data_IF_431889607586
#
_entry.id   IF_431889607586
#
_cell.length_a   1.000
_cell.length_b   1.000
_cell.length_c   1.000
_cell.angle_alpha   90.00
_cell.angle_beta   90.00
_cell.angle_gamma   90.00
#
_symmetry.space_group_name_H-M   'P 1'
#
loop_
_entity.id
_entity.type
_entity.pdbx_description
1 polymer ?
#
# COMPACT_ATOMS: atom_id res chain seq x y z
N UNK A 1 -6.02 18.29 12.35
CA UNK A 1 -5.52 18.69 11.37
C UNK A 1 -4.42 19.54 12.24
N UNK A 2 -3.58 18.86 12.90
CA UNK A 2 -1.75 19.13 13.31
C UNK A 2 -1.26 20.01 12.24
N UNK A 3 -1.26 19.49 10.84
CA UNK A 3 -0.91 20.44 9.56
C UNK A 3 0.26 19.56 9.52
N UNK A 4 1.42 18.87 9.80
CA UNK A 4 2.74 18.64 9.53
C UNK A 4 2.50 17.26 8.40
N UNK A 5 1.55 16.63 8.50
CA UNK A 5 1.88 15.43 7.52
C UNK A 5 0.47 15.02 6.75
N UNK A 6 0.20 14.01 5.91
CA UNK A 6 -1.38 13.25 5.69
C UNK A 6 -0.84 11.94 4.91
N UNK A 7 -1.84 11.18 5.13
CA UNK A 7 -1.37 9.93 4.75
C UNK A 7 -2.28 9.69 3.32
N UNK A 8 -2.09 9.22 2.24
CA UNK A 8 -3.09 9.57 1.12
C UNK A 8 -3.06 7.89 0.66
N UNK A 9 -4.11 7.20 0.93
CA UNK A 9 -4.51 5.80 0.74
C UNK A 9 -5.10 5.33 -0.86
N UNK A 10 -4.64 4.59 -1.76
CA UNK A 10 -5.12 3.90 -2.64
C UNK A 10 -5.24 2.90 -2.67
N UNK A 11 -6.68 2.13 -2.81
CA UNK A 11 -6.78 0.85 -2.30
C UNK A 11 -6.76 0.06 -3.65
N UNK A 12 -6.81 -1.35 -4.20
CA UNK A 12 -6.61 -1.90 -5.13
C UNK A 12 -8.09 -2.06 -5.68
N UNK A 13 -8.72 -2.67 -6.92
CA UNK A 13 -10.07 -3.22 -7.32
C UNK A 13 -10.77 -3.93 -6.46
N UNK A 14 -11.90 -3.51 -6.88
CA UNK A 14 -13.34 -4.26 -6.32
C UNK A 14 -13.72 -3.70 -4.41
N UNK A 15 -13.26 -2.76 -4.14
CA UNK A 15 -13.31 -1.90 -3.24
C UNK A 15 -14.72 -1.22 -3.27
N UNK A 16 -15.56 -1.22 -2.88
CA UNK A 16 -16.52 -0.19 -2.61
C UNK A 16 -16.23 0.79 -1.38
N UNK A 17 -16.65 1.77 -1.29
CA UNK A 17 -16.13 2.67 -0.45
C UNK A 17 -16.27 2.46 1.39
N UNK A 18 -16.72 1.34 1.33
CA UNK A 18 -16.52 0.98 2.87
C UNK A 18 -15.42 -0.38 2.90
N UNK A 19 -15.40 -0.82 2.15
CA UNK A 19 -14.21 -2.08 1.81
C UNK A 19 -13.19 -1.21 1.71
N UNK A 20 -12.99 -0.24 0.98
CA UNK A 20 -11.59 0.77 0.91
C UNK A 20 -10.96 1.53 2.10
N UNK A 21 -12.38 2.07 2.87
CA UNK A 21 -11.50 2.89 3.89
C UNK A 21 -11.85 1.73 5.29
N UNK A 22 -12.34 0.53 5.09
CA UNK A 22 -11.51 -0.38 6.39
C UNK A 22 -10.43 -0.94 5.68
N UNK A 23 -9.98 -1.26 4.42
CA UNK A 23 -8.66 -1.60 4.15
C UNK A 23 -7.46 -0.53 4.45
N UNK A 24 -7.59 0.67 3.96
CA UNK A 24 -6.60 1.89 4.34
C UNK A 24 -6.66 1.74 6.01
N UNK A 25 -7.44 1.58 6.52
CA UNK A 25 -7.57 1.63 8.34
C UNK A 25 -6.51 0.51 8.54
N UNK A 26 -6.69 -0.49 8.49
CA UNK A 26 -6.07 -1.94 8.17
C UNK A 26 -4.75 -1.60 7.96
N UNK A 27 -4.32 -1.34 6.90
CA UNK A 27 -2.77 -1.09 6.37
C UNK A 27 -2.23 0.26 6.82
N UNK A 28 -3.21 0.90 7.63
CA UNK A 28 -2.62 2.72 8.51
C UNK A 28 -3.15 3.07 9.44
N UNK A 29 -3.05 1.80 10.19
CA UNK A 29 -3.87 2.06 11.92
C UNK A 29 -3.20 3.03 12.67
N UNK A 30 -2.08 3.42 12.49
CA UNK A 30 -1.93 5.18 13.02
C UNK A 30 -2.47 6.36 12.97
N UNK A 31 -2.12 6.71 10.95
CA UNK A 31 -2.76 7.38 10.45
C UNK A 31 -4.26 7.69 10.67
N UNK A 32 -5.25 6.69 10.51
CA UNK A 32 -6.47 6.60 11.04
C UNK A 32 -6.53 7.07 12.53
N UNK A 33 -5.85 6.79 13.25
CA UNK A 33 -5.82 7.12 14.99
C UNK A 33 -5.96 8.37 14.76
N UNK A 34 -4.74 8.83 14.20
CA UNK A 34 -4.18 10.56 14.05
C UNK A 34 -5.87 11.41 13.54
N UNK A 35 -6.58 10.92 12.67
CA UNK A 35 -6.84 11.74 11.67
C UNK A 35 -6.47 12.20 10.43
N UNK A 36 -5.58 11.93 10.32
CA UNK A 36 -4.76 12.20 8.96
C UNK A 36 -5.01 11.10 7.31
N UNK A 37 -5.70 10.50 7.58
CA UNK A 37 -6.10 9.26 6.56
C UNK A 37 -6.81 9.93 5.76
N UNK A 38 -6.50 9.98 4.19
CA UNK A 38 -7.32 10.51 3.15
C UNK A 38 -7.08 9.14 2.29
N UNK A 39 -8.58 8.54 1.79
CA UNK A 39 -8.68 7.26 0.69
C UNK A 39 -8.90 7.94 -0.59
N UNK A 40 -8.45 7.63 -1.53
CA UNK A 40 -8.79 7.79 -2.90
C UNK A 40 -9.19 7.02 -3.41
N UNK A 41 -10.79 6.33 -3.69
CA UNK A 41 -11.02 5.58 -4.15
C UNK A 41 -11.75 4.97 -5.43
N UNK A 42 -10.98 4.21 -5.66
CA UNK A 42 -11.37 3.48 -6.80
C UNK A 42 -12.62 2.86 -7.07
N UNK A 43 -13.56 3.99 -6.97
CA UNK A 43 -14.62 2.74 -7.87
C UNK A 43 -14.93 2.35 -8.63
N UNK A 44 -15.69 0.63 -8.20
CA UNK A 44 -15.87 -0.16 -9.83
C UNK A 44 -17.17 0.73 -10.04
N UNK A 45 -16.99 1.44 -11.46
CA UNK A 45 -18.10 1.75 -11.99
C UNK A 45 -18.95 0.44 -12.52
N UNK A 46 -20.45 0.35 -12.99
CA UNK A 46 -21.20 -0.77 -12.64
C UNK A 46 -21.88 -0.39 -14.25
N UNK A 47 -21.07 -0.40 -15.43
CA UNK A 47 -21.83 -0.76 -16.75
C UNK A 47 -20.91 -1.92 -16.99
N UNK A 48 -21.67 -3.24 -17.60
CA UNK A 48 -21.80 -3.82 -18.58
C UNK A 48 -20.61 -4.03 -19.76
N UNK A 49 -20.56 -5.33 -19.26
CA UNK A 49 -20.16 -6.73 -20.39
C UNK A 49 -19.74 -7.72 -19.16
N UNK A 50 -20.36 -8.64 -19.15
CA UNK A 50 -20.26 -10.30 -18.20
C UNK A 50 -18.38 -10.21 -19.30
N UNK A 51 -17.39 -10.83 -18.44
CA UNK A 51 -15.94 -11.07 -19.21
C UNK A 51 -15.35 -10.19 -19.14
N UNK A 52 -15.42 -9.42 -19.01
CA UNK A 52 -14.47 -7.75 -18.98
C UNK A 52 -15.33 -7.21 -18.03
N UNK A 53 -14.94 -7.24 -16.98
CA UNK A 53 -15.34 -6.08 -15.81
C UNK A 53 -14.57 -4.67 -16.09
N UNK A 54 -15.13 -3.86 -16.60
CA UNK A 54 -14.90 -2.33 -16.18
C UNK A 54 -13.47 -2.65 -15.47
N UNK A 55 -13.47 -2.60 -14.06
CA UNK A 55 -12.71 -2.73 -13.09
C UNK A 55 -11.06 -3.30 -13.36
N UNK A 56 -10.82 -4.45 -14.54
CA UNK A 56 -10.03 -4.63 -15.52
C UNK A 56 -9.80 -3.78 -16.84
N UNK A 57 -10.48 -3.50 -17.07
CA UNK A 57 -10.18 -2.44 -18.41
C UNK A 57 -9.32 -1.32 -17.79
N UNK A 58 -10.14 -0.73 -16.19
CA UNK A 58 -9.22 0.53 -16.05
C UNK A 58 -8.13 0.10 -15.52
N UNK A 59 -7.91 -0.93 -15.14
CA UNK A 59 -6.35 -1.61 -14.18
C UNK A 59 -5.53 -1.98 -15.78
N UNK A 60 -6.20 -2.07 -16.93
CA UNK A 60 -5.97 -2.19 -18.07
C UNK A 60 -5.00 -1.06 -18.61
N UNK A 61 -6.05 -0.24 -18.18
CA UNK A 61 -5.55 1.05 -18.86
C UNK A 61 -4.20 2.19 -18.07
N UNK A 62 -4.32 2.25 -16.55
CA UNK A 62 -3.79 2.59 -16.13
C UNK A 62 -2.37 1.95 -15.88
N UNK A 63 -1.93 0.71 -16.62
CA UNK A 63 -1.10 -0.01 -16.56
C UNK A 63 -0.69 0.10 -18.10
N UNK A 64 -1.18 0.60 -18.45
CA UNK A 64 -0.70 1.43 -20.30
C UNK A 64 -0.38 2.94 -20.03
N UNK A 65 -0.63 3.04 -19.22
CA UNK A 65 -0.56 4.67 -18.99
C UNK A 65 0.89 4.77 -18.28
N UNK A 66 1.06 4.16 -17.22
CA UNK A 66 1.89 3.51 -16.13
C UNK A 66 3.39 3.73 -17.52
N UNK A 67 3.13 2.80 -17.95
CA UNK A 67 4.17 2.30 -19.66
C UNK A 67 4.53 3.68 -20.26
N UNK A 68 3.94 4.47 -20.67
CA UNK A 68 3.42 5.69 -21.59
C UNK A 68 3.81 6.66 -20.55
N UNK A 69 4.17 6.48 -19.12
CA UNK A 69 4.97 7.66 -18.35
C UNK A 69 3.89 8.80 -18.28
N UNK A 70 2.51 8.35 -17.83
CA UNK A 70 1.59 9.44 -17.15
C UNK A 70 0.92 10.11 -18.38
N UNK A 71 0.91 10.02 -19.53
CA UNK A 71 1.13 10.96 -20.94
C UNK A 71 -0.76 10.55 -21.50
N UNK A 72 -1.52 9.44 -21.07
CA UNK A 72 -2.59 9.13 -21.18
C UNK A 72 -3.22 10.29 -20.44
N UNK A 73 -4.93 10.38 -20.72
CA UNK A 73 -6.11 10.91 -19.93
C UNK A 73 -5.95 10.34 -18.39
N UNK A 74 -5.99 11.40 -17.60
CA UNK A 74 -6.28 10.70 -16.28
C UNK A 74 -7.21 10.32 -16.00
N UNK A 75 -7.73 9.06 -15.24
CA UNK A 75 -8.90 8.84 -14.35
C UNK A 75 -8.96 9.41 -12.96
N UNK A 76 -10.46 9.65 -12.61
CA UNK A 76 -10.86 10.60 -11.63
C UNK A 76 -9.93 10.53 -10.48
N UNK A 77 -9.68 8.70 -9.87
CA UNK A 77 -8.20 8.75 -9.15
C UNK A 77 -7.59 9.04 -9.07
N UNK A 78 -6.87 9.13 -10.39
CA UNK A 78 -5.31 9.59 -11.08
C UNK A 78 -5.39 11.33 -10.82
N UNK A 79 -5.94 12.16 -10.76
CA UNK A 79 -6.71 13.26 -11.06
C UNK A 79 -6.30 13.75 -9.41
N UNK A 80 -7.01 13.17 -9.14
CA UNK A 80 -7.69 13.44 -6.98
C UNK A 80 -6.01 13.82 -6.50
N UNK A 81 -5.53 12.21 -6.72
CA UNK A 81 -3.95 11.85 -6.40
C UNK A 81 -3.01 13.40 -6.87
N UNK A 82 -3.36 13.85 -8.11
CA UNK A 82 -2.73 14.92 -8.61
C UNK A 82 -3.05 16.12 -8.04
N UNK A 83 -4.32 16.14 -7.46
CA UNK A 83 -4.72 17.34 -6.84
C UNK A 83 -4.37 17.32 -5.42
N UNK A 84 -4.25 16.09 -5.23
CA UNK A 84 -3.82 16.69 -3.09
C UNK A 84 -2.14 16.76 -2.89
N UNK A 85 -1.87 15.83 -4.23
CA UNK A 85 -0.38 16.41 -4.37
C UNK A 85 0.45 18.09 -4.30
N UNK A 86 -0.50 18.35 -5.37
CA UNK A 86 -0.10 19.49 -5.94
C UNK A 86 -0.21 20.47 -4.52
N UNK A 87 -1.52 20.39 -3.88
CA UNK A 87 -2.27 21.12 -2.82
C UNK A 87 -1.50 21.02 -1.66
N UNK A 88 -0.82 19.63 -1.19
CA UNK A 88 0.05 19.44 -0.32
C UNK A 88 1.85 20.23 -1.16
N UNK A 89 2.35 20.85 -1.44
CA UNK A 89 2.85 21.32 -2.04
C UNK A 89 2.84 22.80 -2.03
N UNK A 90 1.59 23.28 -1.92
CA UNK A 90 1.22 24.34 -2.17
C UNK A 90 1.39 24.97 -0.68
N UNK A 91 0.98 24.18 0.92
CA UNK A 91 0.48 24.06 1.92
C UNK A 91 1.82 23.87 2.84
N UNK A 92 2.71 23.74 1.56
CA UNK A 92 4.07 22.60 2.65
C UNK A 92 3.82 21.51 3.80
N UNK A 93 2.74 20.92 3.09
CA UNK A 93 2.48 19.80 3.62
C UNK A 93 2.51 18.48 3.99
N UNK A 94 4.25 17.48 4.22
CA UNK A 94 4.21 16.17 4.00
C UNK A 94 3.38 15.07 3.97
N UNK A 95 3.34 14.43 2.67
CA UNK A 95 2.27 13.17 2.00
C UNK A 95 3.59 11.86 2.10
N UNK A 96 3.06 10.99 3.28
CA UNK A 96 3.18 9.70 3.00
C UNK A 96 2.23 8.95 2.23
N UNK A 97 2.61 8.17 1.67
CA UNK A 97 1.79 6.96 0.41
C UNK A 97 1.48 5.44 1.15
N UNK A 98 0.07 5.51 0.96
CA UNK A 98 -0.04 3.62 0.90
C UNK A 98 -0.94 3.29 0.00
N UNK A 99 -0.38 2.15 -0.83
CA UNK A 99 -0.76 1.89 -2.17
C UNK A 99 -0.90 0.36 -2.34
N UNK A 100 -2.01 -0.20 -2.68
CA UNK A 100 -2.28 -1.40 -3.02
C UNK A 100 -2.73 -1.96 -4.28
N UNK A 101 -2.48 -3.19 -4.69
CA UNK A 101 -2.82 -3.16 -5.91
C UNK A 101 -2.41 -2.55 -7.07
N UNK A 102 -4.19 -2.08 -7.88
CA UNK A 102 -3.95 -1.34 -8.68
C UNK A 102 -4.36 0.17 -8.65
N UNK A 103 -4.17 0.78 -6.90
CA UNK A 103 -3.87 1.69 -5.90
C UNK A 103 -2.52 2.07 -6.52
N UNK A 104 -1.63 1.34 -7.03
CA UNK A 104 0.19 1.83 -6.89
C UNK A 104 0.08 2.50 -8.24
N UNK A 105 -1.27 1.73 -9.08
CA UNK A 105 -0.65 2.59 -10.73
C UNK A 105 -1.17 3.61 -10.11
N UNK A 106 -2.59 4.01 -10.26
CA UNK A 106 -3.33 5.20 -9.88
C UNK A 106 -2.27 6.34 -9.11
N UNK A 107 -1.35 6.05 -8.10
CA UNK A 107 -0.01 6.60 -7.73
C UNK A 107 0.85 6.77 -8.32
N UNK A 108 1.28 6.14 -8.88
CA UNK A 108 2.62 6.28 -9.80
C UNK A 108 2.09 7.09 -10.94
N UNK A 109 0.73 6.52 -11.91
CA UNK A 109 0.51 7.80 -12.95
C UNK A 109 0.02 8.59 -12.70
N UNK A 110 -0.09 9.46 -11.25
CA UNK A 110 -0.22 10.50 -10.77
C UNK A 110 0.82 11.04 -11.26
N UNK A 111 1.93 10.21 -10.33
CA UNK A 111 3.12 10.98 -9.94
C UNK A 111 3.77 11.60 -11.38
N UNK A 112 4.11 10.38 -12.39
CA UNK A 112 4.50 10.43 -14.28
C UNK A 112 4.01 12.12 -14.50
N UNK A 113 2.50 12.03 -14.69
CA UNK A 113 1.54 13.27 -15.22
C UNK A 113 2.10 14.72 -13.77
N UNK A 114 2.33 14.83 -12.80
CA UNK A 114 3.18 15.49 -12.67
C UNK A 114 4.55 15.84 -13.28
N UNK A 115 5.04 14.97 -13.37
CA UNK A 115 6.58 15.49 -13.45
C UNK A 115 6.95 15.38 -15.03
N UNK A 116 5.84 14.54 -16.01
CA UNK A 116 6.09 14.24 -17.55
C UNK A 116 5.49 15.51 -18.20
N UNK A 117 4.56 15.83 -17.72
CA UNK A 117 3.02 16.87 -18.12
C UNK A 117 3.10 17.80 -17.32
N UNK A 118 3.31 18.06 -16.19
CA UNK A 118 3.24 19.38 -15.30
C UNK A 118 4.35 19.97 -15.41
N UNK A 119 5.66 19.32 -15.31
CA UNK A 119 6.55 19.77 -14.73
C UNK A 119 6.84 19.97 -13.73
N UNK A 120 5.88 19.50 -12.68
CA UNK A 120 6.14 19.72 -10.79
C UNK A 120 7.09 18.50 -10.26
N UNK A 121 7.79 19.06 -10.05
CA UNK A 121 8.85 18.09 -8.96
C UNK A 121 9.04 18.45 -7.74
N UNK A 122 9.58 18.15 -6.59
CA UNK A 122 9.23 18.68 -5.21
C UNK A 122 8.45 18.56 -4.78
N UNK A 123 7.89 17.92 -5.20
CA UNK A 123 6.09 17.35 -4.21
C UNK A 123 6.61 16.94 -2.71
N UNK A 124 6.34 17.05 -2.15
CA UNK A 124 6.34 16.81 -0.95
C UNK A 124 6.41 15.27 -0.45
N UNK A 125 6.96 14.24 -0.81
CA UNK A 125 6.38 12.89 -0.43
C UNK A 125 7.54 12.08 0.49
N UNK A 126 7.12 11.87 1.29
CA UNK A 126 7.92 11.65 2.79
C UNK A 126 8.35 9.94 2.50
N UNK A 127 7.30 9.06 2.40
CA UNK A 127 7.34 8.05 2.73
C UNK A 127 6.40 7.54 1.31
N UNK A 128 6.56 6.36 1.13
CA UNK A 128 5.75 5.59 0.11
C UNK A 128 5.86 3.71 0.39
N UNK A 129 4.44 3.23 0.77
CA UNK A 129 4.61 2.00 0.86
C UNK A 129 3.53 1.45 -0.31
N UNK A 130 4.26 0.43 -0.68
CA UNK A 130 3.42 -0.62 -2.18
C UNK A 130 3.13 -2.11 -0.68
N UNK A 131 2.09 -2.42 -1.32
CA UNK A 131 1.89 -3.29 -0.76
C UNK A 131 0.45 -4.52 -1.77
N UNK A 132 1.46 -5.73 -2.28
CA UNK A 132 1.09 -6.33 -3.15
C UNK A 132 1.08 -5.49 -4.75
N UNK A 133 2.06 -4.66 -5.43
CA UNK A 133 1.48 -3.20 -6.39
C UNK A 133 1.60 -4.10 -7.73
N UNK A 134 0.58 -3.70 -8.20
CA UNK A 134 0.66 -3.79 -9.98
C UNK A 134 1.52 -2.64 -10.89
N UNK A 135 2.08 -1.68 -9.86
CA UNK A 135 3.32 -0.51 -10.54
C UNK A 135 4.31 -1.32 -10.31
N UNK A 136 5.10 -1.20 -11.27
CA UNK A 136 6.52 -1.38 -11.05
C UNK A 136 7.44 -0.68 -10.28
N UNK A 137 7.96 -1.32 -8.96
CA UNK A 137 8.65 -0.06 -8.33
C UNK A 137 9.83 0.34 -8.40
N UNK A 138 10.91 -0.08 -9.40
CA UNK A 138 11.67 0.24 -9.89
C UNK A 138 12.05 1.18 -10.48
N UNK A 139 11.02 1.26 -11.27
CA UNK A 139 10.28 2.80 -11.83
C UNK A 139 9.86 3.77 -11.31
N UNK A 140 8.71 3.28 -9.92
CA UNK A 140 8.85 4.24 -9.00
C UNK A 140 9.70 5.38 -8.63
N UNK A 141 10.46 4.36 -7.72
CA UNK A 141 12.27 4.39 -7.84
C UNK A 141 12.57 6.04 -8.12
N UNK A 142 12.94 5.76 -9.38
CA UNK A 142 12.79 6.38 -10.22
C UNK A 142 12.43 7.76 -10.36
N UNK A 143 11.10 7.65 -9.83
CA UNK A 143 10.11 8.89 -10.03
C UNK A 143 9.83 9.46 -9.35
N UNK A 144 10.78 8.95 -8.01
CA UNK A 144 11.04 9.16 -6.47
C UNK A 144 12.27 10.23 -6.39
N UNK A 145 13.22 9.64 -7.12
CA UNK A 145 14.67 10.54 -7.01
C UNK A 145 14.36 11.62 -8.37
N UNK A 146 13.18 11.25 -9.42
CA UNK A 146 13.19 12.88 -10.71
C UNK A 146 12.58 13.53 -9.45
N UNK A 147 11.50 13.03 -8.91
CA UNK A 147 10.70 14.02 -7.91
C UNK A 147 12.08 15.37 -7.04
N UNK A 148 12.79 14.32 -6.77
CA UNK A 148 14.40 15.66 -6.14
C UNK A 148 13.84 16.52 -4.79
N UNK A 149 12.31 15.42 -4.04
CA UNK A 149 12.05 16.27 -2.55
C UNK A 149 12.91 16.04 -1.46
N UNK A 150 13.43 16.34 -0.65
CA UNK A 150 14.36 16.30 0.22
C UNK A 150 13.71 16.67 1.20
N UNK A 151 13.30 15.74 2.54
CA UNK A 151 12.64 16.27 4.10
C UNK A 151 13.61 17.40 4.62
N UNK A 152 13.46 17.89 5.96
CA UNK A 152 14.18 18.70 6.52
C UNK A 152 15.51 18.48 7.14
N UNK A 153 15.79 16.86 7.22
CA UNK A 153 16.92 16.19 7.85
C UNK A 153 17.50 15.45 6.68
N UNK A 154 17.10 16.00 5.59
CA UNK A 154 18.23 15.83 4.66
C UNK A 154 18.07 14.47 3.95
N UNK A 155 16.79 13.86 3.74
CA UNK A 155 16.58 12.61 3.14
C UNK A 155 15.46 12.37 2.76
N UNK A 156 15.98 12.03 1.75
CA UNK A 156 15.06 11.40 0.07
C UNK A 156 13.96 10.54 0.47
N UNK A 157 12.97 10.67 -0.30
CA UNK A 157 11.58 9.98 -0.28
C UNK A 157 12.33 8.72 -0.11
N UNK A 158 11.47 7.78 0.79
CA UNK A 158 11.81 6.79 1.32
C UNK A 158 11.07 5.82 0.46
N UNK A 159 11.00 4.54 0.31
CA UNK A 159 9.97 3.79 -0.62
C UNK A 159 9.95 2.39 0.11
N UNK A 160 8.72 1.63 0.43
CA UNK A 160 8.73 0.53 1.39
C UNK A 160 7.75 -0.65 0.43
N UNK A 161 8.52 -1.58 0.07
CA UNK A 161 7.67 -2.80 -0.56
C UNK A 161 7.27 -3.85 0.25
N UNK A 162 5.80 -4.30 0.50
CA UNK A 162 5.31 -5.60 0.72
C UNK A 162 4.93 -6.56 0.03
N UNK A 163 5.59 -7.51 -0.58
CA UNK A 163 4.98 -8.43 -1.79
C UNK A 163 5.55 -9.76 -1.30
N UNK A 164 3.98 -10.36 -1.05
CA UNK A 164 4.34 -11.90 -1.00
C UNK A 164 4.76 -13.09 -2.18
N UNK A 165 4.66 -13.88 -2.00
CA UNK A 165 5.40 -14.83 -3.20
C UNK A 165 4.58 -15.32 -4.27
N UNK A 166 3.50 -15.19 -3.50
CA UNK A 166 1.85 -15.69 -4.12
C UNK A 166 1.05 -14.77 -4.81
N UNK A 167 1.57 -13.62 -4.51
CA UNK A 167 0.97 -12.70 -4.64
C UNK A 167 0.86 -11.64 -6.34
N UNK A 168 0.48 -12.42 -7.51
CA UNK A 168 0.33 -12.38 -8.68
C UNK A 168 0.35 -10.80 -8.97
N UNK A 169 -0.14 -10.18 -8.74
CA UNK A 169 -0.48 -8.80 -8.87
C UNK A 169 0.47 -7.96 -8.84
N UNK A 170 1.59 -8.12 -7.41
CA UNK A 170 2.92 -7.84 -7.59
C UNK A 170 3.76 -8.41 -8.02
N UNK A 171 4.00 -9.80 -8.89
CA UNK A 171 4.93 -10.72 -9.08
C UNK A 171 5.02 -10.67 -10.91
N UNK A 172 3.68 -10.83 -11.42
CA UNK A 172 3.85 -11.01 -12.56
C UNK A 172 2.81 -9.70 -13.08
N UNK A 173 2.34 -9.10 -12.58
CA UNK A 173 2.34 -7.72 -13.17
C UNK A 173 2.61 -6.59 -13.00
N UNK A 174 3.01 -6.42 -11.47
CA UNK A 174 3.86 -5.46 -11.22
C UNK A 174 5.88 -5.46 -11.65
N UNK A 175 5.68 -7.07 -11.61
CA UNK A 175 7.11 -7.73 -11.74
C UNK A 175 8.14 -6.74 -10.78
N UNK A 176 7.43 -6.95 -9.90
CA UNK A 176 7.65 -6.90 -8.02
C UNK A 176 8.26 -8.12 -7.11
N UNK A 177 9.39 -7.89 -7.13
CA UNK A 177 10.25 -9.30 -6.30
C UNK A 177 9.09 -9.74 -4.39
N UNK A 178 9.75 -10.95 -4.34
CA UNK A 178 9.26 -10.62 -2.59
C UNK A 178 9.80 -10.35 -2.09
N UNK A 179 9.29 -9.86 -1.06
CA UNK A 179 9.69 -8.59 0.30
C UNK A 179 9.00 -8.83 1.88
N UNK A 180 7.80 -9.31 1.69
CA UNK A 180 7.18 -9.81 2.95
C UNK A 180 6.52 -10.79 2.27
N UNK A 181 5.96 -11.85 3.49
CA UNK A 181 6.01 -12.97 3.32
C UNK A 181 6.26 -14.31 2.85
N UNK A 182 6.70 -15.38 3.29
CA UNK A 182 6.56 -16.55 2.33
C UNK A 182 5.60 -17.08 2.41
N UNK A 183 5.03 -17.68 1.14
CA UNK A 183 3.61 -18.45 1.40
C UNK A 183 4.25 -20.13 1.76
N UNK A 184 3.87 -21.32 2.51
CA UNK A 184 4.05 -22.56 2.82
C UNK A 184 3.05 -22.93 2.00
N UNK A 185 3.19 -23.26 0.53
CA UNK A 185 2.29 -23.77 -0.16
C UNK A 185 1.99 -23.59 -1.71
N UNK A 186 1.26 -24.38 -2.66
CA UNK A 186 0.96 -24.18 -3.78
C UNK A 186 0.56 -22.94 -4.50
N UNK A 187 0.91 -22.22 -5.63
CA UNK A 187 0.13 -21.65 -5.98
C UNK A 187 -1.68 -21.33 -6.65
N UNK A 188 -1.50 -23.06 -6.65
CA UNK A 188 -2.84 -23.14 -6.71
C UNK A 188 -4.00 -23.81 -5.57
N UNK A 189 -3.44 -23.11 -3.95
CA UNK A 189 -4.20 -23.54 -3.01
C UNK A 189 -4.44 -22.59 -2.34
N UNK A 190 -5.02 -22.73 -0.89
CA UNK A 190 -5.25 -21.66 0.27
C UNK A 190 -4.35 -20.78 0.49
N UNK A 191 -3.38 -19.94 -0.33
CA UNK A 191 -2.27 -19.12 0.18
C UNK A 191 -1.92 -17.96 -0.87
N UNK A 192 -3.29 -17.58 -0.74
CA UNK A 192 -3.28 -15.95 -1.91
C UNK A 192 -3.90 -15.20 -0.54
N UNK A 193 -2.24 -14.04 -0.89
CA UNK A 193 -1.98 -13.50 0.55
C UNK A 193 -2.42 -12.09 -0.03
N UNK A 194 -2.94 -11.69 -1.39
CA UNK A 194 -2.82 -10.32 -1.91
C UNK A 194 -3.82 -9.39 -0.63
N UNK A 195 -4.92 -9.95 0.18
CA UNK A 195 -5.94 -9.07 1.22
C UNK A 195 -5.33 -9.19 2.22
N UNK A 196 -4.07 -9.69 2.50
CA UNK A 196 -3.56 -9.97 3.97
C UNK A 196 -2.54 -8.70 4.31
N UNK A 197 -2.07 -8.45 3.84
CA UNK A 197 -1.06 -7.06 4.15
C UNK A 197 -1.72 -6.41 5.32
N UNK A 198 -1.09 -5.83 6.80
CA UNK A 198 -1.65 -5.22 7.45
C UNK A 198 -0.12 -4.51 7.95
N UNK A 199 -0.75 -3.29 8.50
CA UNK A 199 0.24 -2.17 8.71
C UNK A 199 1.00 -2.15 10.45
N UNK A 200 0.30 -3.02 11.17
CA UNK A 200 0.63 -3.54 12.62
C UNK A 200 1.80 -4.22 12.76
N UNK A 201 2.58 -3.51 13.33
CA UNK A 201 3.94 -4.04 13.79
C UNK A 201 3.62 -5.20 14.22
N UNK A 202 3.29 -5.83 15.21
CA UNK A 202 3.24 -6.73 16.11
C UNK A 202 1.32 -7.02 16.21
N UNK A 203 0.91 -8.56 15.80
CA UNK A 203 -0.36 -9.21 15.82
C UNK A 203 -0.15 -9.56 17.35
N UNK A 204 -1.54 -9.31 17.83
CA UNK A 204 -2.44 -10.32 18.73
C UNK A 204 -3.05 -11.17 17.97
N UNK A 205 -2.87 -12.45 18.64
CA UNK A 205 -3.92 -13.78 18.11
C UNK A 205 -5.45 -13.49 18.95
N UNK A 206 -5.62 -12.70 19.64
CA UNK A 206 -6.81 -11.97 20.21
C UNK A 206 -7.45 -10.90 19.90
N UNK A 207 -8.27 -10.04 19.98
CA UNK A 207 -8.66 -9.01 19.92
C UNK A 207 -8.69 -8.05 21.35
N UNK A 208 -7.94 -7.13 21.63
CA UNK A 208 -7.44 -6.58 22.50
C UNK A 208 -8.06 -5.13 22.60
N UNK A 209 -8.70 -4.40 23.57
CA UNK A 209 -8.85 -2.97 23.77
C UNK A 209 -7.61 -2.06 23.67
N UNK A 210 -8.29 -0.93 24.35
CA UNK A 210 -7.27 0.10 24.13
C UNK A 210 -6.35 0.20 25.30
N UNK A 211 -6.22 -0.84 26.51
CA UNK A 211 -5.29 -0.79 27.87
C UNK A 211 -4.93 -2.48 27.52
N UNK A 212 -4.52 -3.11 26.66
CA UNK A 212 -3.99 -4.48 25.93
C UNK A 212 -5.15 -5.77 26.69
N UNK A 213 -6.24 -5.47 27.08
CA UNK A 213 -7.05 -6.38 27.62
C UNK A 213 -7.61 -7.06 26.90
N UNK A 214 -7.82 -8.41 26.62
CA UNK A 214 -8.53 -8.84 25.79
C UNK A 214 -10.24 -8.97 25.73
N UNK A 215 -11.02 -8.62 24.21
CA UNK A 215 -12.12 -8.62 24.42
C UNK A 215 -12.88 -9.64 24.65
N UNK A 216 -13.77 -10.39 25.60
CA UNK A 216 -14.29 -11.43 26.02
C UNK A 216 -15.87 -11.02 25.28
N UNK A 217 -16.06 -12.49 24.75
CA UNK A 217 -17.29 -12.67 23.66
C UNK A 217 -18.09 -13.09 24.93
N UNK A 218 -19.50 -11.95 24.83
CA UNK A 218 -20.45 -12.65 26.26
C UNK A 218 -21.73 -13.66 26.35
N UNK A 219 -21.29 -14.13 25.27
CA UNK A 219 -22.08 -15.24 25.08
C UNK A 219 -21.17 -16.70 25.35
N UNK A 220 -19.60 -16.87 24.67
CA UNK A 220 -18.84 -17.83 25.18
C UNK A 220 -18.44 -17.79 26.49
N UNK A 221 -17.77 -16.43 27.01
CA UNK A 221 -17.31 -15.93 28.21
C UNK A 221 -15.78 -16.11 27.67
N UNK A 222 -15.66 -16.42 26.31
CA UNK A 222 -13.84 -16.88 25.65
C UNK A 222 -13.11 -15.55 24.99
N UNK A 223 -12.02 -15.17 25.21
CA UNK A 223 -11.46 -14.16 24.14
C UNK A 223 -11.86 -14.26 22.51
N UNK A 224 -12.28 -13.36 22.35
CA UNK A 224 -12.92 -13.28 20.90
C UNK A 224 -10.80 -13.30 20.30
N UNK A 225 -11.34 -13.82 19.15
CA UNK A 225 -10.02 -14.10 18.39
C UNK A 225 -9.78 -13.36 17.02
N UNK A 226 -8.18 -12.58 17.25
CA UNK A 226 -8.59 -11.81 15.76
C UNK A 226 -8.32 -12.37 14.99
N UNK A 227 -9.19 -11.74 13.77
CA UNK A 227 -9.49 -12.61 12.50
C UNK A 227 -8.43 -11.81 11.60
N UNK A 228 -7.98 -11.17 11.73
CA UNK A 228 -7.00 -10.81 10.87
C UNK A 228 -5.43 -11.37 11.34
N UNK A 229 -5.28 -12.09 12.54
CA UNK A 229 -4.27 -13.30 12.69
C UNK A 229 -4.82 -14.39 12.27
N UNK A 230 -5.94 -15.09 11.95
CA UNK A 230 -6.33 -15.86 11.76
C UNK A 230 -5.84 -16.25 10.32
N UNK A 231 -5.97 -14.74 9.82
CA UNK A 231 -6.16 -14.63 7.87
C UNK A 231 -5.01 -14.87 7.99
N UNK A 232 -3.68 -14.19 8.25
CA UNK A 232 -2.18 -13.98 8.20
C UNK A 232 -1.55 -15.61 8.06
N UNK A 233 -2.14 -16.16 8.93
CA UNK A 233 -1.77 -17.85 9.49
C UNK A 233 -2.15 -18.31 8.30
N UNK A 234 -3.15 -18.33 7.84
CA UNK A 234 -3.91 -19.01 6.62
C UNK A 234 -3.46 -19.10 5.47
N UNK A 235 -3.12 -17.68 5.11
CA UNK A 235 -2.52 -17.15 3.63
C UNK A 235 -1.07 -16.98 3.36
N UNK A 236 -0.63 -16.54 4.75
CA UNK A 236 1.05 -15.99 4.58
C UNK A 236 1.54 -17.30 5.29
N UNK A 237 2.06 -17.06 6.24
CA UNK A 237 2.62 -17.75 7.23
C UNK A 237 2.34 -17.88 8.46
N UNK A 238 2.34 -18.67 9.43
CA UNK A 238 2.25 -18.54 11.14
C UNK A 238 3.04 -17.55 12.00
N UNK A 239 2.17 -16.57 11.72
CA UNK A 239 3.02 -15.11 12.80
C UNK A 239 3.83 -16.28 14.34
N UNK A 240 5.44 -15.79 14.36
CA UNK A 240 6.32 -15.99 15.20
C UNK A 240 6.20 -14.89 16.17
N UNK A 241 6.08 -15.57 17.63
CA UNK A 241 6.21 -15.36 19.21
C UNK A 241 6.53 -14.11 18.77
N UNK A 242 7.48 -12.63 19.51
CA UNK A 242 8.64 -12.38 19.98
C UNK A 242 8.67 -12.28 21.62
N UNK A 243 10.29 -11.58 21.76
CA UNK A 243 10.54 -11.22 23.62
C UNK A 243 9.08 -11.04 24.40
N UNK A 244 8.03 -10.32 23.81
CA UNK A 244 7.08 -9.87 24.77
C UNK A 244 5.66 -10.50 24.54
N UNK A 245 5.34 -11.58 24.09
CA UNK A 245 4.56 -12.63 24.02
C UNK A 245 3.70 -11.83 22.78
N UNK A 246 3.90 -11.12 21.80
CA UNK A 246 3.47 -10.90 21.19
C UNK A 246 4.07 -11.13 19.23
N UNK A 247 3.08 -11.22 18.51
CA UNK A 247 3.74 -12.18 17.15
C UNK A 247 3.85 -10.79 15.70
N UNK A 248 5.28 -11.24 15.71
CA UNK A 248 5.99 -10.63 14.25
C UNK A 248 4.86 -10.76 13.58
N UNK A 249 4.23 -9.32 12.92
CA UNK A 249 3.56 -9.30 11.51
C UNK A 249 4.66 -9.69 10.00
N UNK A 250 4.51 -10.74 9.20
CA UNK A 250 4.98 -11.17 8.36
C UNK A 250 5.03 -10.76 6.89
N UNK A 251 3.82 -9.63 6.98
CA UNK A 251 2.95 -9.27 6.07
C UNK A 251 3.59 -7.79 6.12
N UNK A 252 4.39 -7.07 6.86
CA UNK A 252 5.14 -5.83 6.84
C UNK A 252 5.84 -5.34 5.81
N UNK A 253 5.93 -3.95 5.09
CA UNK A 253 6.13 -3.48 4.17
C UNK A 253 7.95 -3.42 4.66
N UNK A 254 9.30 -3.64 3.32
CA UNK A 254 10.23 -3.28 3.93
C UNK A 254 11.08 -2.26 3.42
N UNK A 255 11.85 -1.36 3.56
CA UNK A 255 12.54 -0.28 2.66
C UNK A 255 13.57 -0.95 1.67
N UNK A 256 13.01 -0.31 0.78
CA UNK A 256 13.78 -0.53 -0.44
C UNK A 256 14.59 -0.05 -0.99
N UNK A 257 15.76 -0.06 -1.12
CA UNK A 257 16.91 0.70 -1.59
C UNK A 257 17.43 0.15 -3.27
N UNK A 258 18.00 0.96 -3.89
CA UNK A 258 17.96 0.71 -5.47
C UNK A 258 20.19 0.55 -5.41
N UNK A 259 20.79 -0.41 -5.67
CA UNK A 259 22.17 -0.61 -5.70
C UNK A 259 22.41 -0.04 -7.25
N UNK A 260 23.76 0.57 -6.95
CA UNK A 260 24.38 1.09 -7.81
C UNK A 260 24.40 0.77 -9.77
N UNK A 261 23.95 -0.63 -9.46
CA UNK A 261 24.21 -1.39 -10.07
C UNK A 261 22.78 -1.38 -11.45
N UNK A 262 21.87 -0.44 -10.42
CA UNK A 262 19.84 -0.31 -11.06
C UNK A 262 19.26 -1.64 -10.24
N UNK A 263 20.08 -2.18 -9.86
CA UNK A 263 19.21 -3.69 -9.00
C UNK A 263 18.63 -3.36 -7.75
N UNK A 264 17.40 -3.75 -7.28
CA UNK A 264 16.59 -3.42 -6.15
C UNK A 264 17.74 -4.28 -5.09
N UNK A 265 18.12 -3.87 -3.73
CA UNK A 265 18.36 -4.51 -3.00
C UNK A 265 17.44 -4.28 -1.69
N UNK A 266 17.06 -5.01 -0.78
CA UNK A 266 16.19 -4.77 0.18
C UNK A 266 16.84 -4.55 1.84
N UNK A 267 16.75 -3.61 2.31
CA UNK A 267 17.66 -3.21 3.78
C UNK A 267 16.76 -4.09 4.59
N UNK A 268 16.77 -4.78 5.37
CA UNK A 268 15.97 -5.76 7.02
C UNK A 268 15.74 -4.61 7.61
N UNK A 269 15.14 -3.84 7.02
CA UNK A 269 14.06 -2.69 8.49
C UNK A 269 13.04 -2.10 7.85
N UNK A 270 11.74 -2.98 8.97
CA UNK A 270 10.58 -3.17 9.02
C UNK A 270 10.34 -1.55 9.12
N UNK A 271 9.25 -0.69 7.91
CA UNK A 271 9.05 0.66 7.84
C UNK A 271 8.49 1.24 9.45
N UNK A 272 8.95 2.39 9.99
CA UNK A 272 8.51 3.55 10.94
C UNK A 272 7.58 4.01 10.59
#
# INVERSE_FOLDING_TARGET
MDGKSVLISNPGIYNNEEAAFRNAIKQNPEAAANGNLYVVVNNPTVEVIPGLSEVGFYAFYDKLNEWMGGRLPLTNAEKTNAVLKLLAKETNTTINSNNHSRGSLTDKVSNAYLQNRLNATDIPIEKTKFLGPAANIAGQYKMLEKNGYIDPDGINSTLFLANNSTDFVGGLVGYNPVTAGQCIGSPLGSCYSHSSYNGAYELDDNLLDPFNNKYIDKNTQEPIRNPEFGKIKNTVEEPKSNANDRYDNPTLAQAVVIGADGNLIWLIGRAI
#
